data_IF_209166886797
#
_entry.id   IF_209166886797
#
_cell.length_a   1.000
_cell.length_b   1.000
_cell.length_c   1.000
_cell.angle_alpha   90.00
_cell.angle_beta   90.00
_cell.angle_gamma   90.00
#
_symmetry.space_group_name_H-M   'P 1'
#
loop_
_entity.id
_entity.type
_entity.pdbx_description
1 polymer ?
#
# COMPACT_ATOMS: atom_id res chain seq x y z
N UNK A 1 18.98 -21.89 -20.22
CA UNK A 1 19.05 -20.44 -19.46
C UNK A 1 18.62 -19.65 -21.06
N UNK A 2 17.63 -18.94 -20.47
CA UNK A 2 17.16 -17.67 -21.96
C UNK A 2 18.22 -16.53 -21.59
N UNK A 3 18.62 -15.63 -22.47
CA UNK A 3 19.34 -14.06 -22.24
C UNK A 3 18.73 -13.37 -21.20
N UNK A 4 17.43 -12.95 -20.99
CA UNK A 4 16.60 -13.03 -20.65
C UNK A 4 16.60 -12.89 -18.98
N UNK A 5 17.10 -14.32 -18.52
CA UNK A 5 16.81 -15.04 -17.31
C UNK A 5 18.06 -14.35 -16.83
N UNK A 6 19.08 -14.23 -17.14
CA UNK A 6 20.93 -14.33 -16.97
C UNK A 6 21.08 -12.54 -17.02
N UNK A 7 19.91 -11.60 -17.47
CA UNK A 7 19.98 -10.31 -17.60
C UNK A 7 19.34 -9.74 -16.21
N UNK A 8 18.12 -10.48 -16.04
CA UNK A 8 17.91 -10.42 -14.59
C UNK A 8 18.28 -10.39 -13.54
N UNK A 9 18.92 -11.84 -13.94
CA UNK A 9 19.59 -12.20 -12.68
C UNK A 9 20.98 -11.00 -11.94
N UNK A 10 21.35 -10.78 -13.20
CA UNK A 10 22.21 -9.23 -13.02
C UNK A 10 22.03 -8.33 -12.63
N UNK A 11 20.86 -7.98 -12.96
CA UNK A 11 19.79 -6.39 -12.45
C UNK A 11 19.92 -6.77 -10.90
N UNK A 12 19.16 -7.68 -10.45
CA UNK A 12 19.12 -8.54 -9.25
C UNK A 12 19.86 -8.49 -7.87
N UNK A 13 20.92 -9.15 -8.34
CA UNK A 13 22.33 -8.79 -7.80
C UNK A 13 23.05 -7.08 -7.45
N UNK A 14 22.71 -6.48 -8.82
CA UNK A 14 23.44 -5.01 -8.35
C UNK A 14 22.72 -4.89 -7.37
N UNK A 15 21.35 -4.35 -7.59
CA UNK A 15 20.56 -3.91 -7.02
C UNK A 15 20.72 -4.33 -5.32
N UNK A 16 21.17 -5.56 -4.89
CA UNK A 16 21.10 -6.19 -3.81
C UNK A 16 22.63 -5.44 -3.36
N UNK A 17 23.88 -5.95 -4.08
CA UNK A 17 24.76 -5.12 -3.37
C UNK A 17 25.00 -3.97 -2.93
N UNK A 18 23.78 -3.20 -3.77
CA UNK A 18 23.64 -1.99 -3.57
C UNK A 18 23.54 -0.83 -2.10
N UNK A 19 22.38 -2.25 -2.11
CA UNK A 19 21.24 -2.19 -0.54
C UNK A 19 21.88 -2.44 0.32
N UNK A 20 23.03 -3.81 0.64
CA UNK A 20 24.11 -4.22 1.57
C UNK A 20 25.29 -3.22 1.63
N UNK A 21 25.43 -2.12 0.91
CA UNK A 21 26.66 -1.49 1.12
C UNK A 21 25.95 -0.16 1.73
N UNK A 22 24.64 -0.03 1.04
CA UNK A 22 23.65 1.51 2.04
C UNK A 22 23.79 1.24 3.12
N UNK A 23 22.51 -0.19 3.91
CA UNK A 23 23.07 -0.31 5.10
C UNK A 23 24.13 -0.31 6.11
N UNK A 24 25.20 -1.23 5.31
CA UNK A 24 26.77 -1.39 6.13
C UNK A 24 27.07 0.54 6.14
N UNK A 25 26.73 1.39 5.10
CA UNK A 25 27.30 2.54 5.49
C UNK A 25 26.37 3.07 6.93
N UNK A 26 24.69 3.00 6.82
CA UNK A 26 23.68 3.29 7.87
C UNK A 26 24.24 2.92 9.26
N UNK A 27 24.58 1.71 9.28
CA UNK A 27 24.98 0.68 10.36
C UNK A 27 26.36 1.27 10.73
N UNK A 28 27.29 2.17 10.19
CA UNK A 28 28.32 2.75 10.46
C UNK A 28 27.69 4.46 10.92
N UNK A 29 27.26 5.18 11.03
CA UNK A 29 26.54 6.26 11.13
C UNK A 29 25.61 6.35 12.30
N UNK A 30 24.95 5.14 12.27
CA UNK A 30 23.33 5.13 13.44
C UNK A 30 24.19 3.82 14.49
N UNK A 31 25.83 3.90 14.87
CA UNK A 31 25.79 2.69 15.40
C UNK A 31 25.16 2.93 17.16
N UNK A 32 24.38 3.87 17.47
CA UNK A 32 23.68 3.97 18.74
C UNK A 32 22.43 4.17 18.77
N UNK A 33 21.62 3.73 17.48
CA UNK A 33 20.64 3.44 17.13
C UNK A 33 19.45 2.57 17.86
N UNK A 34 18.59 2.20 18.39
CA UNK A 34 17.85 1.00 18.92
C UNK A 34 17.35 0.51 17.93
N UNK A 35 17.43 0.62 16.89
CA UNK A 35 16.89 0.10 15.89
C UNK A 35 18.12 -1.46 15.10
N UNK A 36 18.91 -0.96 15.60
CA UNK A 36 20.11 -1.57 15.38
C UNK A 36 20.18 -3.00 16.32
N UNK A 37 19.75 -2.95 17.80
CA UNK A 37 19.80 -3.62 18.49
C UNK A 37 18.40 -4.57 18.07
N UNK A 38 17.35 -3.76 17.66
CA UNK A 38 16.26 -4.97 17.11
C UNK A 38 16.54 -5.59 15.80
N UNK A 39 17.01 -4.87 14.61
CA UNK A 39 17.72 -5.45 13.43
C UNK A 39 18.50 -6.83 14.13
N UNK A 40 19.39 -6.62 15.03
CA UNK A 40 20.32 -7.57 14.97
C UNK A 40 19.50 -9.02 16.00
N UNK A 41 18.72 -8.68 16.71
CA UNK A 41 17.55 -9.55 17.54
C UNK A 41 17.16 -10.31 16.43
N UNK A 42 16.61 -9.79 15.38
CA UNK A 42 15.60 -10.66 14.57
C UNK A 42 16.06 -10.99 13.22
N UNK A 43 17.86 -11.16 13.26
CA UNK A 43 18.63 -11.93 12.35
C UNK A 43 19.06 -12.91 13.46
N UNK A 44 19.43 -12.77 14.58
CA UNK A 44 19.60 -13.89 15.29
C UNK A 44 18.21 -15.33 15.56
N UNK A 45 16.98 -14.71 15.79
CA UNK A 45 15.85 -15.46 15.72
C UNK A 45 15.69 -15.85 13.83
N UNK A 46 15.95 -15.24 12.95
CA UNK A 46 15.75 -15.93 11.73
C UNK A 46 16.96 -16.71 11.34
N UNK A 47 18.22 -16.88 12.15
CA UNK A 47 19.17 -17.49 11.93
C UNK A 47 18.84 -19.12 12.52
N UNK A 48 18.11 -18.95 14.25
CA UNK A 48 17.75 -20.52 14.66
C UNK A 48 16.63 -20.97 13.54
N UNK A 49 16.27 -19.78 12.84
CA UNK A 49 15.23 -21.04 11.43
C UNK A 49 16.14 -21.60 10.35
N UNK A 50 17.16 -21.56 10.59
CA UNK A 50 17.95 -22.05 9.35
C UNK A 50 18.60 -21.03 8.93
N UNK A 51 18.05 -19.71 8.23
CA UNK A 51 18.26 -18.84 7.27
C UNK A 51 19.27 -17.94 7.88
N UNK A 52 20.33 -18.30 6.75
CA UNK A 52 21.52 -16.98 6.56
C UNK A 52 21.80 -15.91 6.23
N UNK A 53 20.85 -15.00 6.79
CA UNK A 53 20.35 -13.67 6.56
C UNK A 53 21.94 -12.78 7.38
N UNK A 54 22.42 -12.03 6.75
CA UNK A 54 23.16 -11.08 7.06
C UNK A 54 23.03 -9.57 7.55
N UNK A 55 21.93 -9.13 6.73
CA UNK A 55 21.35 -7.74 7.00
C UNK A 55 19.92 -7.59 6.66
N UNK A 56 19.43 -6.64 7.04
CA UNK A 56 17.95 -6.14 6.82
C UNK A 56 17.72 -6.49 5.67
N UNK A 57 18.42 -6.14 4.68
CA UNK A 57 18.20 -6.33 2.92
C UNK A 57 18.01 -7.67 2.60
N UNK A 58 18.47 -8.52 3.03
CA UNK A 58 18.63 -10.19 3.04
C UNK A 58 17.26 -10.52 3.23
N UNK A 59 16.17 -9.84 4.02
CA UNK A 59 14.54 -10.19 4.41
C UNK A 59 14.02 -9.12 3.49
N UNK A 60 14.72 -8.02 2.99
CA UNK A 60 13.62 -7.61 2.18
C UNK A 60 14.19 -7.65 0.52
N UNK A 61 14.90 -8.35 -0.14
CA UNK A 61 15.47 -8.49 -1.49
C UNK A 61 15.41 -10.04 -1.34
N UNK A 62 14.80 -10.88 -1.20
CA UNK A 62 14.81 -11.94 -0.67
C UNK A 62 13.30 -12.46 -1.27
N UNK A 63 13.23 -13.80 -2.12
CA UNK A 63 11.84 -14.53 -1.63
C UNK A 63 12.36 -14.99 -0.38
N UNK A 64 10.67 -14.39 -0.01
CA UNK A 64 10.50 -15.06 1.47
C UNK A 64 9.00 -15.33 1.18
N UNK A 65 8.85 -17.21 1.29
CA UNK A 65 7.19 -17.55 1.61
C UNK A 65 7.10 -18.36 2.32
N UNK A 66 7.94 -18.80 3.42
CA UNK A 66 7.84 -19.69 4.51
C UNK A 66 7.18 -19.06 5.65
N UNK A 67 5.92 -19.62 5.85
CA UNK A 67 5.30 -18.86 7.04
C UNK A 67 5.48 -19.18 8.73
N UNK A 68 6.70 -20.00 8.97
CA UNK A 68 7.51 -19.75 10.30
C UNK A 68 8.16 -18.72 10.25
N UNK A 69 8.98 -18.16 9.23
CA UNK A 69 9.65 -16.81 8.70
C UNK A 69 8.78 -15.84 8.89
N UNK A 70 7.67 -15.74 8.07
CA UNK A 70 6.27 -14.42 8.32
C UNK A 70 5.70 -14.16 9.33
N UNK A 71 5.68 -15.08 10.31
CA UNK A 71 4.88 -15.00 11.45
C UNK A 71 6.13 -14.71 12.38
N UNK A 72 7.46 -14.93 12.26
CA UNK A 72 8.74 -14.23 13.08
C UNK A 72 8.64 -12.98 12.67
N UNK A 73 9.03 -12.34 11.59
CA UNK A 73 8.55 -11.12 10.76
C UNK A 73 7.66 -9.99 11.49
N UNK A 74 6.23 -10.80 11.51
CA UNK A 74 5.03 -10.17 11.78
C UNK A 74 5.07 -9.39 13.31
N UNK A 75 5.78 -10.29 14.35
CA UNK A 75 6.03 -9.88 15.85
C UNK A 75 7.32 -8.87 16.25
N UNK A 76 7.77 -8.47 14.57
CA UNK A 76 8.53 -7.13 14.51
C UNK A 76 8.14 -5.70 14.11
N UNK A 77 7.11 -6.08 13.61
CA UNK A 77 5.94 -4.69 13.30
C UNK A 77 5.96 -3.52 14.32
N UNK A 78 6.31 -2.34 14.58
CA UNK A 78 6.08 -1.31 15.51
C UNK A 78 7.10 -1.79 16.35
N UNK A 79 8.33 -2.44 16.38
CA UNK A 79 9.04 -2.18 17.50
C UNK A 79 10.47 -1.76 16.90
N UNK A 80 10.33 -1.04 16.09
CA UNK A 80 11.80 -0.01 15.55
C UNK A 80 11.08 1.28 15.76
N UNK A 81 12.19 1.98 15.90
CA UNK A 81 12.13 3.26 16.08
C UNK A 81 11.55 4.09 14.96
N UNK A 82 12.48 3.83 13.81
CA UNK A 82 12.55 3.96 12.38
C UNK A 82 11.21 3.23 11.66
N UNK A 83 10.12 3.17 11.10
CA UNK A 83 8.94 3.34 10.85
C UNK A 83 9.35 2.33 9.31
N UNK A 84 10.24 2.90 8.86
CA UNK A 84 11.01 2.25 7.37
C UNK A 84 10.97 1.00 7.89
N UNK A 85 11.73 0.12 8.78
CA UNK A 85 11.85 -1.10 8.73
C UNK A 85 10.83 -1.66 9.45
N UNK A 86 9.47 -1.40 10.05
CA UNK A 86 8.11 -1.84 10.25
C UNK A 86 7.41 -1.86 8.39
N UNK A 87 7.55 -0.79 8.10
CA UNK A 87 7.03 -0.64 6.30
C UNK A 87 7.62 -1.77 5.64
N UNK A 88 8.69 -2.07 5.94
CA UNK A 88 9.28 -3.00 4.71
C UNK A 88 9.54 -4.44 4.81
N UNK A 89 8.47 -4.67 6.52
CA UNK A 89 8.28 -6.03 6.82
C UNK A 89 6.94 -6.21 6.48
N UNK A 90 6.06 -5.13 6.62
CA UNK A 90 4.55 -5.46 5.72
C UNK A 90 4.34 -5.36 4.59
N UNK A 91 5.80 -5.36 3.54
CA UNK A 91 5.59 -5.42 1.99
C UNK A 91 6.53 -6.60 2.39
N UNK A 92 7.13 -7.70 2.72
CA UNK A 92 7.46 -8.94 2.76
C UNK A 92 6.04 -9.76 3.10
N UNK A 93 5.66 -9.23 3.91
CA UNK A 93 4.43 -10.68 4.49
C UNK A 93 3.14 -9.91 3.55
N UNK A 94 2.85 -8.71 3.45
CA UNK A 94 2.03 -8.43 2.52
C UNK A 94 1.26 -8.87 1.55
N UNK A 95 1.47 -10.31 1.24
CA UNK A 95 1.72 -11.06 -0.31
C UNK A 95 0.38 -11.60 -0.32
N UNK A 96 -0.42 -11.95 -1.43
CA UNK A 96 -1.33 -12.88 -1.76
C UNK A 96 -1.23 -13.92 -1.22
N UNK A 97 -2.40 -13.96 -0.51
CA UNK A 97 -2.40 -15.91 0.17
C UNK A 97 -2.37 -15.62 1.70
N UNK A 98 -1.65 -14.39 2.13
CA UNK A 98 -1.48 -14.58 3.72
C UNK A 98 -2.09 -13.61 3.97
N UNK A 99 -3.23 -14.03 4.30
CA UNK A 99 -4.42 -14.01 4.74
C UNK A 99 -4.20 -13.19 6.23
N UNK A 100 -3.73 -14.30 6.88
CA UNK A 100 -3.70 -14.01 8.84
C UNK A 100 -2.67 -13.27 8.88
N UNK A 101 -2.08 -12.20 8.36
CA UNK A 101 -1.27 -11.03 8.15
C UNK A 101 -2.39 -10.25 8.89
N UNK A 102 -3.43 -9.76 7.94
CA UNK A 102 -4.10 -8.51 7.67
C UNK A 102 -4.49 -7.96 8.83
N UNK A 103 -4.84 -8.71 9.76
CA UNK A 103 -5.12 -7.77 11.60
C UNK A 103 -3.61 -6.80 11.54
N UNK A 104 -2.97 -7.71 11.69
CA UNK A 104 -1.52 -7.31 11.98
C UNK A 104 -0.92 -6.38 11.46
N UNK A 105 -1.25 -6.11 9.57
CA UNK A 105 -1.11 -4.90 9.13
C UNK A 105 -1.71 -3.88 9.41
N UNK A 106 -3.37 -3.76 9.55
CA UNK A 106 -4.47 -2.77 9.63
C UNK A 106 -4.32 -2.16 11.13
N UNK A 107 -3.87 -3.25 11.97
CA UNK A 107 -3.84 -2.47 13.36
C UNK A 107 -2.59 -1.74 13.46
N UNK A 108 -1.22 -1.72 12.77
CA UNK A 108 -0.47 -1.05 12.71
C UNK A 108 -0.75 0.04 12.24
N UNK A 109 -1.16 0.11 11.03
CA UNK A 109 -1.80 1.12 10.47
C UNK A 109 -2.11 2.01 10.80
N UNK A 110 -2.88 1.57 11.44
CA UNK A 110 -4.47 3.06 12.41
C UNK A 110 -3.32 3.35 13.80
N UNK A 111 -2.33 3.12 14.13
CA UNK A 111 -1.55 3.80 14.89
C UNK A 111 -0.10 4.19 14.57
N UNK A 112 0.00 4.51 13.39
CA UNK A 112 0.75 5.09 13.02
C UNK A 112 0.42 7.00 12.63
N UNK A 113 1.56 8.04 12.54
CA UNK A 113 1.31 8.95 12.56
C UNK A 113 1.38 9.33 11.20
N UNK A 114 0.94 10.39 11.19
CA UNK A 114 0.18 11.10 9.61
C UNK A 114 1.73 11.46 9.08
N UNK A 115 2.29 11.88 9.43
CA UNK A 115 4.33 11.76 9.14
C UNK A 115 4.67 10.35 8.53
N UNK A 116 3.93 9.56 9.15
CA UNK A 116 4.74 7.74 8.99
C UNK A 116 3.40 7.42 7.82
N UNK A 117 2.09 7.75 7.74
CA UNK A 117 1.41 7.52 6.60
C UNK A 117 1.52 7.79 5.22
N UNK A 118 1.99 9.23 5.73
CA UNK A 118 2.55 9.95 4.44
C UNK A 118 3.93 9.58 3.93
N UNK A 119 4.58 8.76 5.03
CA UNK A 119 6.21 8.33 4.50
C UNK A 119 5.64 6.94 4.07
N UNK A 120 5.50 6.14 4.42
CA UNK A 120 5.33 5.23 4.39
C UNK A 120 4.01 4.09 3.85
N UNK A 121 2.89 4.78 3.89
CA UNK A 121 1.56 4.70 3.67
C UNK A 121 1.37 3.46 2.24
N UNK A 122 2.27 3.75 1.38
CA UNK A 122 2.41 2.91 0.31
C UNK A 122 2.64 1.73 0.32
N UNK A 123 3.49 1.36 1.56
CA UNK A 123 3.95 -0.57 2.06
C UNK A 123 2.58 -1.21 2.26
N UNK A 124 1.77 -0.39 3.30
CA UNK A 124 0.72 -1.07 3.50
C UNK A 124 -0.74 -1.03 2.71
N UNK A 125 -1.01 -0.14 1.70
CA UNK A 125 -1.68 0.23 0.89
C UNK A 125 -1.55 -0.94 -0.10
N UNK A 126 0.21 -1.44 -0.70
CA UNK A 126 0.58 -2.37 -1.69
C UNK A 126 0.18 -3.71 -0.50
N UNK A 127 0.37 -3.89 0.55
CA UNK A 127 0.16 -5.05 1.20
C UNK A 127 -1.21 -5.52 1.60
N UNK A 128 -2.06 -4.86 1.71
CA UNK A 128 -3.80 -4.77 1.84
C UNK A 128 -4.20 -4.94 0.41
N UNK A 129 -3.44 -4.39 -0.79
CA UNK A 129 -4.36 -4.71 -1.90
C UNK A 129 -3.56 -5.90 -2.92
N UNK A 130 -3.08 -6.67 -2.52
CA UNK A 130 -2.03 -7.86 -2.66
C UNK A 130 -2.81 -8.84 -1.95
N UNK A 131 -2.90 -8.47 -0.62
CA UNK A 131 -4.05 -9.48 0.23
C UNK A 131 -5.32 -9.76 0.00
N UNK A 132 -5.80 -8.55 -0.21
CA UNK A 132 -7.15 -8.52 -0.30
C UNK A 132 -8.45 -9.96 0.23
N UNK A 133 -8.15 -9.63 1.35
CA UNK A 133 -8.85 -10.38 2.82
C UNK A 133 -10.06 -9.67 2.97
N UNK A 134 -11.12 -10.19 1.93
CA UNK A 134 -12.81 -9.97 2.34
C UNK A 134 -12.97 -9.87 3.54
N UNK A 135 -12.30 -10.46 4.61
CA UNK A 135 -13.07 -10.58 6.07
C UNK A 135 -13.50 -9.24 7.22
N UNK A 136 -11.95 -8.42 6.34
CA UNK A 136 -11.62 -7.28 6.58
C UNK A 136 -11.94 -5.55 5.75
N UNK A 137 -13.56 -6.33 4.96
CA UNK A 137 -14.47 -5.77 4.31
C UNK A 137 -14.56 -4.20 4.90
N UNK A 138 -15.22 -4.47 6.70
CA UNK A 138 -15.57 -3.29 7.04
C UNK A 138 -14.49 -1.92 7.56
N UNK A 139 -13.20 -2.88 7.58
CA UNK A 139 -12.18 -1.81 7.96
C UNK A 139 -11.49 -1.22 7.64
N UNK A 140 -11.45 -1.84 5.99
CA UNK A 140 -11.25 -1.24 4.62
C UNK A 140 -11.90 0.35 4.57
N UNK A 141 -13.17 -0.32 4.64
CA UNK A 141 -14.55 0.72 4.58
C UNK A 141 -14.13 1.80 5.72
N UNK A 142 -14.09 1.67 6.88
CA UNK A 142 -13.90 2.67 7.97
C UNK A 142 -12.92 3.60 7.45
N UNK A 143 -11.63 3.11 6.78
CA UNK A 143 -10.03 3.84 6.58
C UNK A 143 -10.15 4.82 5.58
N UNK A 144 -11.36 4.47 4.35
CA UNK A 144 -11.85 4.95 3.32
C UNK A 144 -12.83 6.63 4.10
N UNK A 145 -13.40 6.23 5.24
CA UNK A 145 -14.38 7.11 5.42
C UNK A 145 -13.33 8.62 5.89
N UNK A 146 -12.54 8.52 5.97
CA UNK A 146 -11.37 9.01 6.62
C UNK A 146 -10.65 10.01 5.47
N UNK A 147 -10.53 10.58 5.36
CA UNK A 147 -9.62 11.80 4.49
C UNK A 147 -8.01 11.61 4.54
N UNK A 148 -8.02 11.43 5.76
CA UNK A 148 -6.52 11.61 6.27
C UNK A 148 -5.78 10.21 6.19
N UNK A 149 -6.65 9.25 6.23
CA UNK A 149 -6.22 7.44 5.49
C UNK A 149 -5.94 7.72 3.93
N UNK A 150 -7.46 7.64 3.51
CA UNK A 150 -8.00 7.66 1.76
C UNK A 150 -7.30 8.30 1.31
N UNK A 151 -6.30 8.65 1.29
CA UNK A 151 -5.03 9.51 0.47
C UNK A 151 -4.08 8.66 0.13
N UNK A 152 -3.60 8.19 1.26
CA UNK A 152 -2.68 7.41 0.52
C UNK A 152 -2.81 5.68 1.02
N UNK A 153 -3.98 5.81 0.67
CA UNK A 153 -4.61 3.81 0.28
C UNK A 153 -5.32 4.20 -0.99
N UNK A 154 -4.46 4.81 -2.42
CA UNK A 154 -5.16 4.05 -3.25
C UNK A 154 -5.89 2.94 -4.15
N UNK A 155 -4.78 2.10 -3.28
CA UNK A 155 -4.85 1.00 -4.09
C UNK A 155 -5.80 -0.25 -3.61
N UNK A 156 -6.06 0.47 -2.16
CA UNK A 156 -7.09 -0.07 -1.49
C UNK A 156 -8.19 0.12 -1.94
N UNK A 157 -8.57 1.53 -2.05
CA UNK A 157 -9.64 2.28 -2.84
C UNK A 157 -10.11 1.55 -4.17
N UNK A 158 -9.22 1.43 -5.18
CA UNK A 158 -9.31 0.66 -6.45
C UNK A 158 -9.85 -0.84 -6.16
N UNK A 159 -9.04 -1.48 -5.00
CA UNK A 159 -9.42 -2.69 -4.81
C UNK A 159 -11.16 -2.79 -4.19
N UNK A 160 -11.48 -2.04 -3.51
CA UNK A 160 -12.87 -1.98 -3.10
C UNK A 160 -13.64 -1.43 -3.96
N UNK A 161 -13.68 -0.34 -5.42
CA UNK A 161 -13.90 -0.69 -6.46
C UNK A 161 -14.49 -1.57 -7.15
N UNK A 162 -13.53 -2.58 -7.29
CA UNK A 162 -13.37 -3.77 -7.91
C UNK A 162 -14.43 -4.80 -7.08
N UNK A 163 -14.60 -4.61 -6.03
CA UNK A 163 -15.48 -5.60 -5.34
C UNK A 163 -16.91 -5.05 -5.30
N UNK A 164 -17.20 -3.98 -5.58
CA UNK A 164 -18.06 -3.18 -5.89
C UNK A 164 -19.54 -3.41 -4.94
N UNK A 165 -18.96 -3.01 -3.50
CA UNK A 165 -19.49 -2.89 -2.43
C UNK A 165 -20.25 -1.26 -2.17
N UNK A 166 -21.84 -1.30 -1.84
CA UNK A 166 -22.69 -0.24 -1.83
C UNK A 166 -22.00 0.39 -1.26
N UNK A 167 -21.09 0.42 0.04
CA UNK A 167 -20.85 1.46 0.70
C UNK A 167 -19.52 2.07 0.56
N UNK A 168 -18.82 1.10 -0.07
CA UNK A 168 -17.63 1.71 -1.01
C UNK A 168 -18.26 2.97 -1.95
N UNK A 169 -19.00 2.41 -3.19
CA UNK A 169 -19.66 3.25 -4.06
C UNK A 169 -19.79 4.39 -3.38
N UNK A 170 -20.52 4.60 -1.98
CA UNK A 170 -21.61 5.72 -1.33
C UNK A 170 -20.02 6.76 -0.91
N UNK A 171 -19.17 5.79 -0.71
CA UNK A 171 -17.72 6.64 -0.03
C UNK A 171 -16.74 7.27 -1.19
N UNK A 172 -16.96 7.32 -2.17
CA UNK A 172 -16.42 7.59 -3.83
C UNK A 172 -17.03 8.68 -4.09
N UNK A 173 -18.95 8.34 -3.90
CA UNK A 173 -19.35 9.95 -4.69
C UNK A 173 -19.27 11.03 -3.55
N UNK A 174 -19.08 10.57 -2.40
CA UNK A 174 -18.78 11.49 -1.39
C UNK A 174 -17.34 12.19 -1.59
N UNK A 175 -16.70 11.80 -1.92
CA UNK A 175 -15.61 12.25 -2.49
C UNK A 175 -15.88 13.24 -3.93
N UNK A 176 -16.32 12.79 -4.56
CA UNK A 176 -16.81 13.10 -5.82
C UNK A 176 -17.61 14.39 -6.14
N UNK A 177 -18.61 14.24 -4.94
CA UNK A 177 -19.37 15.45 -4.48
C UNK A 177 -19.08 16.61 -3.82
N UNK A 178 -17.98 16.57 -3.35
CA UNK A 178 -17.18 17.57 -2.83
C UNK A 178 -15.60 17.87 -3.46
N UNK A 179 -15.86 17.50 -4.75
CA UNK A 179 -14.13 17.60 -5.67
C UNK A 179 -13.40 18.52 -5.30
N UNK A 180 -14.76 20.04 -5.55
CA UNK A 180 -13.76 21.47 -5.27
C UNK A 180 -12.92 21.59 -4.33
N UNK A 181 -13.58 21.12 -3.42
CA UNK A 181 -12.40 21.00 -1.79
C UNK A 181 -11.35 20.41 -1.93
N UNK A 182 -11.32 19.02 -2.68
CA UNK A 182 -10.47 18.33 -2.88
C UNK A 182 -9.51 18.59 -3.79
N UNK A 183 -9.48 19.57 -4.78
CA UNK A 183 -8.74 20.07 -5.60
C UNK A 183 -7.95 20.87 -5.32
N UNK A 184 -8.25 21.66 -4.70
CA UNK A 184 -7.48 22.76 -3.87
C UNK A 184 -6.13 21.65 -3.49
N UNK A 185 -6.31 21.18 -2.82
CA UNK A 185 -5.24 20.73 -1.75
C UNK A 185 -4.38 19.43 -2.85
N UNK A 186 -3.11 19.26 -3.07
CA UNK A 186 -2.58 18.67 -3.49
C UNK A 186 -2.78 17.14 -3.37
N UNK A 187 -2.25 17.21 -1.85
CA UNK A 187 -2.75 15.69 -1.51
C UNK A 187 -3.74 14.88 -1.42
N UNK A 188 -4.99 15.57 -1.45
CA UNK A 188 -6.34 15.37 -1.94
C UNK A 188 -6.81 15.05 -3.02
N UNK A 189 -5.88 15.89 -4.33
CA UNK A 189 -6.41 15.30 -5.48
C UNK A 189 -6.62 14.02 -6.02
N UNK A 190 -5.51 13.07 -5.61
CA UNK A 190 -5.40 11.88 -5.62
C UNK A 190 -6.88 11.14 -5.37
N UNK A 191 -7.59 11.94 -4.44
CA UNK A 191 -8.42 10.96 -3.84
C UNK A 191 -9.99 11.40 -4.91
N UNK A 192 -9.84 12.14 -5.32
CA UNK A 192 -10.85 12.14 -6.65
C UNK A 192 -10.50 11.36 -8.20
N UNK A 193 -9.17 11.61 -8.41
CA UNK A 193 -9.20 10.89 -9.56
C UNK A 193 -8.92 9.12 -9.36
N UNK A 194 -8.89 8.60 -8.13
CA UNK A 194 -8.73 6.87 -7.72
C UNK A 194 -10.06 6.58 -7.25
N UNK A 195 -11.08 7.93 -6.94
CA UNK A 195 -12.81 7.93 -6.84
C UNK A 195 -13.39 7.18 -8.23
N UNK A 196 -12.52 8.27 -9.28
CA UNK A 196 -13.20 7.95 -10.61
C UNK A 196 -13.22 6.93 -10.87
N UNK A 197 -11.38 5.92 -10.93
CA UNK A 197 -11.10 4.70 -11.41
C UNK A 197 -11.87 3.55 -10.39
N UNK A 198 -12.13 3.99 -9.42
CA UNK A 198 -12.89 2.91 -8.53
C UNK A 198 -14.68 2.80 -8.78
N UNK A 199 -14.85 3.69 -9.08
CA UNK A 199 -16.09 4.38 -9.60
C UNK A 199 -16.90 3.54 -11.10
N UNK A 200 -15.64 3.75 -11.69
CA UNK A 200 -15.77 3.21 -13.30
C UNK A 200 -15.83 1.63 -13.02
N UNK A 201 -15.82 0.70 -12.24
CA UNK A 201 -15.75 -0.43 -11.73
C UNK A 201 -17.42 -0.94 -11.46
N UNK A 202 -18.13 -0.03 -11.51
CA UNK A 202 -19.49 -0.16 -11.39
C UNK A 202 -20.33 -0.20 -12.10
N UNK A 203 -21.76 -1.50 -12.20
CA UNK A 203 -22.18 -1.18 -13.15
C UNK A 203 -23.23 0.27 -12.75
N UNK A 204 -23.86 1.37 -13.27
CA UNK A 204 -24.56 2.25 -12.85
C UNK A 204 -26.27 1.98 -13.20
N UNK A 205 -26.83 1.17 -12.75
CA UNK A 205 -28.40 0.32 -12.73
C UNK A 205 -29.09 1.62 -12.04
N UNK A 206 -28.67 2.29 -11.27
CA UNK A 206 -29.33 3.62 -10.58
C UNK A 206 -29.37 5.20 -11.32
N UNK A 207 -28.21 4.88 -11.80
CA UNK A 207 -27.90 6.77 -12.78
C UNK A 207 -26.80 7.53 -12.22
N UNK A 208 -27.27 6.82 -10.73
CA UNK A 208 -26.18 7.87 -9.76
C UNK A 208 -24.75 8.26 -10.04
N UNK A 209 -23.83 7.31 -10.35
CA UNK A 209 -22.37 7.39 -10.78
C UNK A 209 -22.68 8.00 -12.27
N UNK A 210 -22.84 8.15 -13.29
CA UNK A 210 -23.23 8.54 -13.95
C UNK A 210 -23.53 10.16 -14.09
N UNK A 211 -24.80 10.27 -13.21
CA UNK A 211 -25.63 11.97 -13.17
C UNK A 211 -24.63 12.28 -12.34
N UNK A 212 -23.87 11.90 -11.33
CA UNK A 212 -22.31 12.77 -10.33
C UNK A 212 -20.72 13.13 -11.55
N UNK A 213 -20.59 12.19 -12.52
CA UNK A 213 -19.68 12.42 -13.46
C UNK A 213 -20.19 13.34 -14.64
N UNK A 214 -21.59 13.44 -15.62
CA UNK A 214 -21.99 14.62 -16.08
C UNK A 214 -21.77 15.77 -15.59
N UNK A 215 -22.42 16.01 -14.41
CA UNK A 215 -21.89 17.24 -13.68
C UNK A 215 -20.72 17.74 -13.51
N UNK A 216 -19.53 17.05 -12.97
CA UNK A 216 -17.91 17.25 -13.38
C UNK A 216 -17.61 17.38 -14.42
N UNK A 217 -18.00 17.06 -15.84
CA UNK A 217 -17.95 17.63 -16.82
C UNK A 217 -17.48 18.90 -17.22
N UNK A 218 -18.35 19.79 -16.69
CA UNK A 218 -18.60 20.91 -16.52
C UNK A 218 -17.76 21.91 -15.94
N UNK A 219 -16.23 21.37 -15.51
CA UNK A 219 -15.39 21.84 -15.05
C UNK A 219 -14.39 22.48 -15.52
N UNK A 220 -14.03 23.30 -15.44
CA UNK A 220 -12.45 24.27 -15.89
C UNK A 220 -10.97 23.04 -15.61
N UNK A 221 -10.86 22.48 -14.91
CA UNK A 221 -9.82 21.62 -14.51
C UNK A 221 -9.65 20.31 -15.88
N UNK A 222 -8.93 20.53 -16.68
CA UNK A 222 -8.87 19.76 -17.94
C UNK A 222 -8.58 18.16 -17.57
N UNK A 223 -7.99 17.92 -16.48
CA UNK A 223 -7.43 16.73 -16.27
C UNK A 223 -8.38 15.82 -15.42
N UNK A 224 -8.89 16.16 -14.58
CA UNK A 224 -10.68 16.26 -13.90
C UNK A 224 -11.48 15.94 -15.17
N UNK A 225 -11.62 16.69 -16.37
CA UNK A 225 -12.79 16.33 -17.27
C UNK A 225 -12.06 15.03 -17.87
N UNK A 226 -10.44 15.20 -18.18
CA UNK A 226 -10.28 13.91 -19.14
C UNK A 226 -10.75 12.80 -18.11
N UNK A 227 -10.36 12.50 -16.89
CA UNK A 227 -10.27 11.45 -15.90
C UNK A 227 -11.69 11.10 -15.90
N UNK A 228 -12.83 12.14 -15.85
CA UNK A 228 -14.33 11.95 -16.14
C UNK A 228 -14.72 11.21 -17.37
N UNK A 229 -14.31 11.62 -18.27
CA UNK A 229 -14.74 10.74 -19.91
C UNK A 229 -13.99 9.69 -19.58
N UNK A 230 -12.97 9.44 -19.26
CA UNK A 230 -12.39 7.86 -19.10
C UNK A 230 -13.27 7.09 -18.19
N UNK A 231 -14.18 7.57 -17.02
CA UNK A 231 -14.98 6.76 -16.37
C UNK A 231 -16.01 6.48 -17.00
N UNK A 232 -16.69 6.99 -17.48
CA UNK A 232 -18.14 7.35 -18.55
C UNK A 232 -17.84 5.86 -19.45
N UNK A 233 -16.80 6.00 -20.22
CA UNK A 233 -16.56 5.58 -21.22
C UNK A 233 -16.50 4.14 -20.81
N UNK A 234 -15.49 3.75 -19.70
CA UNK A 234 -15.66 2.74 -18.67
C UNK A 234 -16.98 2.13 -18.28
N UNK A 235 -17.97 2.85 -17.62
CA UNK A 235 -19.30 2.48 -17.57
C UNK A 235 -20.37 2.09 -18.89
N UNK A 236 -20.33 3.05 -19.53
CA UNK A 236 -20.95 2.87 -20.82
C UNK A 236 -20.31 1.23 -21.52
N UNK A 237 -18.92 1.34 -21.48
CA UNK A 237 -18.06 -0.03 -22.79
C UNK A 237 -18.78 -1.28 -21.51
#
# INVERSE_FOLDING_TARGET
>A
MKKNERNYDIKAQVIYKAAVDEEKEWLKENKRSCDILVIKQLLDQIQKLGYRYKYFVDITNRENDDIELLKLLSTYIGKFQDEYFSARIVEVIGKRGNVDFTEIILNHYNLLSNDDKRMHGAFYDNALSRIRDKRYLSNYIELLKSTEDAKYLPLTMVMLGKWQTEVAKKVFLDYLNKYELYLNVPENRTLIFVSLESLSCYSDTDGVIMKTLEDILNVSDKDLQRATQKAIKAIKG
#
